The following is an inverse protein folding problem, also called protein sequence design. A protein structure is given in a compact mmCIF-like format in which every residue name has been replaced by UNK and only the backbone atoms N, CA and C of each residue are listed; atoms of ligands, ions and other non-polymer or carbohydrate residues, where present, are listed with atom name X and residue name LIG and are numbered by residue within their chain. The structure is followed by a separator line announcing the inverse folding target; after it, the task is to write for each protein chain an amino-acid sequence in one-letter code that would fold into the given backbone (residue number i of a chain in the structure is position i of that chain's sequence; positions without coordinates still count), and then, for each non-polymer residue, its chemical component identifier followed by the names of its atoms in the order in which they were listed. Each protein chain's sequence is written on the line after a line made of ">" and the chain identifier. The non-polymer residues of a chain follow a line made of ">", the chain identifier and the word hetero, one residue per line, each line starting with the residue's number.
data_IF_694765851870
#
_entry.id   IF_694765851870
#
_cell.length_a   1.000
_cell.length_b   1.000
_cell.length_c   1.000
_cell.angle_alpha   90.00
_cell.angle_beta   90.00
_cell.angle_gamma   90.00
#
_symmetry.space_group_name_H-M   'P 1'
#
loop_
_entity.id
_entity.type
_entity.pdbx_description
1 polymer ?
#
# COMPACT_ATOMS: atom_id res chain seq x y z
N UNK A 1 -15.66 8.06 -6.45
CA UNK A 1 -14.39 7.47 -5.15
C UNK A 1 -14.69 6.20 -4.82
N UNK A 2 -15.15 5.59 -5.40
CA UNK A 2 -15.48 3.59 -5.24
C UNK A 2 -14.17 2.99 -5.60
N UNK A 3 -13.70 3.21 -6.11
CA UNK A 3 -12.39 2.73 -6.77
C UNK A 3 -11.32 2.25 -6.08
N UNK A 4 -11.10 2.55 -4.77
CA UNK A 4 -10.03 2.13 -3.86
C UNK A 4 -10.52 0.95 -2.49
N UNK A 5 -11.63 0.29 -3.12
CA UNK A 5 -12.24 -0.88 -2.11
C UNK A 5 -12.75 -1.54 -2.90
N UNK A 6 -12.49 -3.17 -3.05
CA UNK A 6 -12.76 -4.30 -3.77
C UNK A 6 -12.71 -5.20 -2.79
N UNK A 7 -14.25 -5.87 -3.34
CA UNK A 7 -14.47 -7.24 -2.56
C UNK A 7 -13.76 -8.30 -3.40
N UNK A 8 -13.36 -9.63 -2.74
CA UNK A 8 -12.98 -10.47 -4.07
C UNK A 8 -11.71 -11.27 -3.12
N UNK A 9 -11.45 -12.08 -4.51
CA UNK A 9 -10.19 -12.95 -4.00
C UNK A 9 -8.74 -12.21 -4.07
N UNK A 10 -7.59 -11.95 -3.76
CA UNK A 10 -6.59 -11.37 -3.93
C UNK A 10 -6.19 -11.42 -5.17
N UNK A 11 -5.76 -9.68 -5.92
CA UNK A 11 -5.61 -10.31 -7.50
C UNK A 11 -4.07 -10.15 -7.59
N UNK A 12 -3.14 -10.57 -8.02
CA UNK A 12 -2.10 -10.20 -8.15
C UNK A 12 -1.55 -9.35 -9.77
N UNK A 13 -0.94 -8.23 -8.90
CA UNK A 13 -0.70 -7.07 -9.68
C UNK A 13 0.77 -7.16 -10.05
N UNK A 14 1.41 -7.21 -11.26
CA UNK A 14 3.20 -6.86 -11.44
C UNK A 14 2.73 -5.64 -11.84
N UNK A 15 3.71 -4.77 -11.50
CA UNK A 15 4.07 -3.32 -11.80
C UNK A 15 5.68 -3.82 -11.77
N UNK A 16 6.63 -3.52 -12.66
CA UNK A 16 7.98 -3.28 -13.33
C UNK A 16 8.26 -1.80 -13.34
N UNK A 17 9.02 -1.26 -12.35
CA UNK A 17 8.98 0.35 -12.37
C UNK A 17 10.68 0.20 -12.92
N UNK A 18 10.98 0.29 -14.48
CA UNK A 18 12.25 0.73 -14.46
C UNK A 18 12.58 1.91 -14.68
N UNK A 19 13.74 2.34 -14.11
CA UNK A 19 14.03 3.42 -14.00
C UNK A 19 15.12 3.72 -15.20
N UNK A 20 15.16 4.45 -16.25
CA UNK A 20 15.85 4.50 -17.38
C UNK A 20 16.16 5.38 -17.34
N UNK A 21 17.27 6.32 -17.13
CA UNK A 21 18.06 7.51 -17.04
C UNK A 21 18.13 8.00 -18.81
N UNK A 22 16.66 9.12 -18.67
CA UNK A 22 16.31 9.42 -19.41
C UNK A 22 17.76 11.28 -19.95
N UNK A 23 18.40 11.03 -18.44
CA UNK A 23 19.11 12.76 -18.52
C UNK A 23 20.27 12.60 -18.83
N UNK A 24 20.89 11.69 -19.34
CA UNK A 24 22.29 10.46 -19.43
C UNK A 24 23.36 11.66 -20.47
N UNK A 25 22.52 12.89 -21.52
CA UNK A 25 23.13 13.69 -22.31
C UNK A 25 24.16 14.46 -22.04
N UNK A 26 23.57 15.08 -20.62
CA UNK A 26 24.17 15.71 -20.13
C UNK A 26 25.71 15.63 -19.24
N UNK A 27 25.45 14.44 -18.51
CA UNK A 27 26.17 13.86 -17.70
C UNK A 27 27.06 12.61 -18.39
N UNK A 28 26.75 12.50 -19.49
CA UNK A 28 27.54 11.83 -21.02
C UNK A 28 29.01 12.67 -21.23
N UNK A 29 28.15 14.07 -21.73
CA UNK A 29 29.38 15.20 -21.66
C UNK A 29 30.31 15.70 -21.00
N UNK A 30 30.28 15.44 -19.53
CA UNK A 30 30.82 15.52 -18.44
C UNK A 30 31.77 14.58 -18.04
N UNK A 31 30.91 13.25 -18.46
CA UNK A 31 31.83 12.03 -18.14
C UNK A 31 33.31 11.48 -19.16
N UNK A 32 32.72 11.86 -20.76
CA UNK A 32 33.85 11.83 -21.40
C UNK A 32 35.31 13.16 -21.40
N UNK A 33 35.08 13.88 -20.59
CA UNK A 33 36.34 14.80 -20.12
C UNK A 33 36.82 14.23 -19.42
N UNK A 34 36.35 12.96 -18.30
CA UNK A 34 36.59 12.00 -17.10
C UNK A 34 37.46 10.51 -17.81
N UNK A 35 38.07 10.44 -18.48
CA UNK A 35 38.71 9.29 -19.00
C UNK A 35 38.23 8.07 -17.82
N UNK A 36 39.04 7.61 -16.98
CA UNK A 36 38.83 6.34 -16.57
C UNK A 36 37.95 6.75 -15.26
N UNK A 37 38.30 7.65 -14.73
CA UNK A 37 37.48 8.14 -13.48
C UNK A 37 35.56 8.07 -14.35
N UNK A 38 35.23 7.92 -15.07
CA UNK A 38 33.76 7.66 -15.66
C UNK A 38 33.20 6.42 -15.44
N UNK A 39 33.58 5.48 -15.79
CA UNK A 39 33.47 4.04 -15.67
C UNK A 39 33.27 3.73 -14.31
N UNK A 40 34.06 4.43 -13.03
CA UNK A 40 33.99 4.34 -11.90
C UNK A 40 32.33 4.20 -10.79
N UNK A 41 32.19 6.11 -11.49
CA UNK A 41 31.77 7.01 -10.99
C UNK A 41 30.48 6.28 -12.00
N UNK A 42 30.09 5.58 -13.05
CA UNK A 42 28.85 4.90 -13.20
C UNK A 42 28.45 3.23 -12.16
N UNK A 43 29.32 2.60 -12.19
CA UNK A 43 29.17 1.27 -11.01
C UNK A 43 28.90 2.14 -9.51
N UNK A 44 29.21 3.17 -9.07
CA UNK A 44 29.24 3.52 -8.25
C UNK A 44 27.28 4.06 -8.02
N UNK A 45 27.39 4.76 -8.88
CA UNK A 45 25.56 5.27 -8.75
C UNK A 45 25.02 4.14 -9.07
N UNK A 46 25.37 2.72 -10.36
CA UNK A 46 24.46 1.92 -10.14
C UNK A 46 24.61 0.82 -8.82
N UNK A 47 25.60 0.77 -8.40
CA UNK A 47 25.69 0.20 -6.98
C UNK A 47 24.68 0.74 -5.51
N UNK A 48 24.53 1.93 -5.82
CA UNK A 48 23.88 3.04 -4.79
C UNK A 48 22.55 2.79 -5.72
N UNK A 49 21.97 2.76 -6.26
CA UNK A 49 20.90 3.09 -6.87
C UNK A 49 20.22 1.59 -6.80
N UNK A 50 20.76 -0.02 -6.68
CA UNK A 50 20.49 -0.74 -6.29
C UNK A 50 20.66 -0.95 -4.66
N UNK A 51 21.32 -0.34 -3.79
CA UNK A 51 21.08 -0.72 -2.57
C UNK A 51 20.28 0.48 -1.95
N UNK A 52 20.08 1.62 -1.91
CA UNK A 52 19.61 2.94 -1.55
C UNK A 52 18.49 2.96 -2.23
N UNK A 53 17.91 2.89 -3.25
CA UNK A 53 16.51 2.83 -4.58
C UNK A 53 15.37 1.92 -4.14
N UNK A 54 15.67 1.38 -3.42
CA UNK A 54 14.18 0.85 -2.48
C UNK A 54 13.81 1.61 -1.57
N UNK A 55 14.79 2.37 -0.76
CA UNK A 55 14.59 3.27 0.08
C UNK A 55 13.81 4.24 -0.37
N UNK A 56 14.63 4.57 -1.57
CA UNK A 56 13.54 5.95 -2.26
C UNK A 56 12.16 5.94 -2.39
N UNK A 57 12.15 4.93 -2.80
CA UNK A 57 10.79 4.31 -3.57
C UNK A 57 9.52 4.08 -2.70
N UNK A 58 10.09 3.67 -1.34
CA UNK A 58 9.06 3.40 -0.06
C UNK A 58 9.08 4.93 0.38
N UNK A 59 10.05 5.82 0.16
CA UNK A 59 9.78 7.00 0.88
C UNK A 59 8.55 7.87 -0.26
N UNK A 60 8.85 8.00 -1.42
CA UNK A 60 7.76 8.16 -2.54
C UNK A 60 6.41 7.82 -2.42
N UNK A 61 5.99 6.58 -2.16
CA UNK A 61 4.99 5.67 -1.63
C UNK A 61 4.09 6.66 -0.86
N UNK A 62 5.15 6.38 0.27
CA UNK A 62 4.69 7.04 1.75
C UNK A 62 4.35 8.34 2.14
N UNK A 63 4.91 9.37 0.78
CA UNK A 63 4.55 10.63 0.68
C UNK A 63 2.89 10.77 0.79
N UNK A 64 2.21 9.89 -0.23
CA UNK A 64 1.05 10.28 -0.87
C UNK A 64 0.46 9.00 -0.42
N UNK A 65 0.86 7.92 0.06
CA UNK A 65 -0.17 6.61 1.11
C UNK A 65 -0.01 6.49 2.27
N UNK A 66 -0.64 6.28 2.57
CA UNK A 66 -0.64 5.68 4.39
C UNK A 66 -0.21 4.45 4.17
N UNK A 67 0.16 3.53 3.54
CA UNK A 67 0.86 2.02 3.76
C UNK A 67 2.02 1.90 4.78
N UNK A 68 2.08 0.87 5.66
CA UNK A 68 3.23 0.65 6.17
C UNK A 68 4.10 0.00 5.51
N UNK A 69 5.55 0.01 5.76
CA UNK A 69 6.77 -0.03 5.29
C UNK A 69 6.53 -1.68 5.13
N UNK A 70 6.34 -2.44 6.03
CA UNK A 70 6.59 -3.87 5.86
C UNK A 70 6.01 -4.49 4.53
N UNK A 71 4.68 -3.97 4.60
CA UNK A 71 3.91 -4.32 2.77
C UNK A 71 4.49 -3.66 1.63
N UNK A 72 5.26 -2.56 1.96
CA UNK A 72 6.52 -2.27 1.25
C UNK A 72 7.65 -3.16 0.60
N UNK A 73 8.56 -3.29 1.57
CA UNK A 73 9.56 -4.31 1.66
C UNK A 73 9.32 -5.78 0.89
N UNK A 74 7.70 -6.75 1.16
CA UNK A 74 7.70 -7.47 1.26
C UNK A 74 7.24 -7.46 -0.33
N UNK A 75 6.40 -6.84 -1.51
CA UNK A 75 6.72 -6.36 -2.51
C UNK A 75 7.62 -5.92 -3.52
N UNK A 76 8.65 -5.63 -2.38
CA UNK A 76 9.65 -5.72 -3.84
C UNK A 76 10.81 -6.61 -3.95
N UNK A 77 11.05 -6.90 -4.86
CA UNK A 77 12.24 -7.72 -5.61
C UNK A 77 13.48 -7.74 -4.86
N UNK A 78 14.23 -8.69 -5.24
CA UNK A 78 15.64 -8.53 -4.91
C UNK A 78 16.30 -7.71 -6.32
N UNK A 79 17.12 -6.52 -6.19
CA UNK A 79 16.92 -6.22 -7.44
C UNK A 79 18.44 -6.95 -8.61
N UNK A 80 17.92 -6.76 -9.47
CA UNK A 80 18.48 -7.05 -10.78
C UNK A 80 19.51 -6.52 -11.61
N UNK A 81 21.02 -7.11 -11.28
CA UNK A 81 21.86 -6.55 -11.77
C UNK A 81 21.78 -7.02 -13.41
N UNK A 82 22.43 -5.99 -14.60
CA UNK A 82 22.94 -6.74 -15.35
C UNK A 82 21.81 -6.95 -16.69
N UNK A 83 20.13 -6.47 -16.74
CA UNK A 83 19.27 -6.76 -17.41
C UNK A 83 19.10 -5.51 -18.39
N UNK A 84 19.66 -4.63 -18.06
CA UNK A 84 19.70 -3.50 -19.08
C UNK A 84 20.75 -2.98 -19.63
N UNK A 85 21.77 -2.86 -20.11
CA UNK A 85 23.00 -2.09 -20.42
C UNK A 85 22.82 -0.89 -20.92
N UNK A 86 23.59 0.33 -20.05
CA UNK A 86 23.14 1.20 -20.41
C UNK A 86 24.65 1.78 -21.01
N UNK A 87 24.70 1.65 -22.53
CA UNK A 87 25.56 2.72 -23.04
C UNK A 87 25.78 4.11 -22.60
N UNK A 88 27.16 4.78 -22.38
CA UNK A 88 27.15 5.76 -21.95
C UNK A 88 29.08 6.06 -22.68
N UNK A 89 29.24 6.97 -23.40
CA UNK A 89 30.17 7.44 -24.01
C UNK A 89 31.29 6.53 -24.33
N UNK A 90 29.99 5.26 -24.84
CA UNK A 90 31.03 3.66 -25.69
C UNK A 90 31.24 3.14 -24.61
N UNK A 91 31.03 3.19 -23.31
CA UNK A 91 31.18 2.29 -22.04
C UNK A 91 30.00 1.55 -22.15
N UNK A 92 30.34 0.35 -22.02
CA UNK A 92 28.75 -0.83 -21.84
C UNK A 92 28.71 -0.69 -20.11
N UNK A 93 27.73 -0.23 -19.16
CA UNK A 93 27.81 -1.22 -17.93
C UNK A 93 26.65 -1.23 -18.58
N UNK A 94 26.22 -2.16 -17.05
CA UNK A 94 25.37 -2.99 -16.30
C UNK A 94 23.90 -2.22 -15.60
N UNK A 95 23.15 -1.93 -16.39
CA UNK A 95 21.99 -1.40 -15.51
C UNK A 95 21.45 -1.89 -14.36
N UNK A 96 21.11 -1.15 -13.58
CA UNK A 96 19.71 -1.86 -12.25
C UNK A 96 18.71 -2.06 -12.45
N UNK A 97 17.59 -2.72 -12.18
CA UNK A 97 16.36 -2.80 -12.02
C UNK A 97 15.22 -3.09 -11.12
N UNK A 98 14.74 -2.13 -10.18
CA UNK A 98 13.59 -2.37 -9.36
C UNK A 98 12.31 -2.88 -9.48
N UNK A 99 11.99 -4.32 -9.21
CA UNK A 99 10.88 -5.11 -9.22
C UNK A 99 9.95 -5.32 -8.75
N UNK A 100 9.31 -4.38 -8.41
CA UNK A 100 8.31 -5.02 -7.31
C UNK A 100 6.30 -5.38 -7.91
N UNK A 101 6.03 -6.56 -7.39
CA UNK A 101 5.49 -7.31 -7.24
C UNK A 101 4.93 -7.92 -6.18
N UNK A 102 2.77 -7.58 -5.90
CA UNK A 102 2.57 -7.67 -5.14
C UNK A 102 0.73 -8.30 -5.34
N UNK A 103 -0.01 -8.43 -4.22
CA UNK A 103 -1.03 -8.83 -4.42
C UNK A 103 -1.91 -7.82 -3.80
N UNK A 104 -2.93 -7.33 -4.45
CA UNK A 104 -3.77 -6.18 -3.29
C UNK A 104 -3.82 -6.74 -1.64
N UNK A 105 -3.56 -5.73 -1.35
CA UNK A 105 -3.35 -5.45 0.10
C UNK A 105 -5.08 -5.27 0.96
N UNK A 106 -4.63 -5.79 2.24
CA UNK A 106 -6.18 -5.97 3.00
C UNK A 106 -5.91 -4.15 3.18
N UNK A 107 -7.27 -3.51 4.07
CA UNK A 107 -7.02 -2.35 4.82
C UNK A 107 -6.02 -2.08 6.00
N UNK A 108 -5.74 -3.72 6.54
CA UNK A 108 -4.89 -3.73 8.24
C UNK A 108 -3.32 -2.98 7.54
N UNK A 109 -3.21 -2.71 6.34
CA UNK A 109 -1.93 -2.27 6.20
C UNK A 109 -1.35 -0.95 6.19
N UNK A 110 -3.03 -0.24 5.88
CA UNK A 110 -3.02 1.47 5.98
C UNK A 110 -3.44 1.64 7.82
N UNK A 111 -3.15 2.87 7.88
CA UNK A 111 -4.11 3.40 9.11
C UNK A 111 -5.53 3.11 9.38
N UNK A 112 -6.07 2.19 9.74
CA UNK A 112 -7.39 1.51 10.01
C UNK A 112 -7.79 1.88 11.50
N UNK A 113 -9.15 2.61 11.74
CA UNK A 113 -10.20 2.40 13.29
C UNK A 113 -10.86 1.92 12.93
N UNK A 114 -11.94 0.80 13.36
CA UNK A 114 -10.97 0.47 14.76
C UNK A 114 -10.23 -0.91 14.47
N UNK A 115 -9.07 -1.11 14.48
CA UNK A 115 -8.73 -2.36 14.64
C UNK A 115 -8.94 -3.55 14.89
N UNK A 116 -9.78 -3.35 15.64
CA UNK A 116 -10.31 -4.69 16.33
C UNK A 116 -12.56 -4.51 17.07
N UNK A 117 -12.65 -6.00 16.63
CA UNK A 117 -14.20 -5.77 16.91
C UNK A 117 -14.37 -5.04 17.85
N UNK A 118 -14.97 -3.69 18.03
CA UNK A 118 -15.20 -3.23 19.69
C UNK A 118 -15.94 -4.07 20.52
N UNK A 119 -15.43 -4.43 21.55
CA UNK A 119 -16.36 -4.83 22.71
C UNK A 119 -17.91 -4.87 22.66
N UNK A 120 -18.88 -5.88 23.46
CA UNK A 120 -20.40 -5.78 23.58
C UNK A 120 -20.13 -4.43 24.15
N UNK A 121 -21.50 -3.82 23.60
CA UNK A 121 -21.97 -2.83 24.53
C UNK A 121 -22.85 -3.44 25.26
N UNK A 122 -22.83 -2.90 26.79
CA UNK A 122 -23.64 -3.25 28.10
C UNK A 122 -25.00 -3.42 27.79
N UNK A 123 -25.89 -4.61 27.91
CA UNK A 123 -27.29 -4.62 27.93
C UNK A 123 -27.67 -3.56 28.48
N UNK A 124 -28.80 -2.58 27.53
CA UNK A 124 -29.36 -1.72 28.38
C UNK A 124 -31.21 -2.13 28.26
N UNK A 125 -31.73 -1.81 29.41
CA UNK A 125 -32.65 -1.92 29.40
C UNK A 125 -33.93 -1.65 28.40
N UNK A 126 -34.68 -1.55 27.59
CA UNK A 126 -35.71 -1.57 27.27
C UNK A 126 -36.78 -1.59 27.52
N UNK A 127 -38.09 -0.55 27.16
CA UNK A 127 -39.61 -0.98 27.57
C UNK A 127 -40.11 -0.79 26.30
N UNK A 128 -40.80 -2.41 26.63
CA UNK A 128 -41.52 -3.01 25.52
C UNK A 128 -42.82 -2.12 25.78
N UNK A 129 -43.55 -1.22 24.34
CA UNK A 129 -44.53 -0.92 25.13
C UNK A 129 -45.44 -1.50 24.44
N UNK A 130 -46.40 -1.74 24.99
CA UNK A 130 -47.84 -2.51 24.94
C UNK A 130 -48.20 -3.75 25.83
N UNK A 131 -46.37 -3.97 26.86
CA UNK A 131 -47.00 -4.93 27.73
C UNK A 131 -47.22 -4.48 28.62
N UNK A 132 -48.46 -4.90 29.60
CA UNK A 132 -48.78 -4.85 31.02
C UNK A 132 -48.38 -6.24 31.60
N UNK A 133 -47.71 -6.40 32.51
CA UNK A 133 -47.66 -7.06 33.42
C UNK A 133 -48.20 -6.22 34.35
N UNK A 134 -49.02 -7.07 35.23
CA UNK A 134 -49.27 -7.23 36.76
C UNK A 134 -48.18 -7.43 37.92
N UNK A 135 -47.28 -6.48 38.19
CA UNK A 135 -46.45 -6.23 39.33
C UNK A 135 -44.66 -5.63 39.04
N UNK A 136 -44.51 -5.40 37.43
CA UNK A 136 -43.75 -4.79 37.60
C UNK A 136 -43.32 -4.19 36.00
N UNK A 137 -42.71 -3.61 36.08
CA UNK A 137 -42.13 -2.98 34.67
C UNK A 137 -41.57 -3.90 33.51
N UNK A 138 -41.77 -3.95 32.43
CA UNK A 138 -41.67 -5.22 31.34
C UNK A 138 -40.18 -4.69 30.92
N UNK A 139 -39.15 -4.93 31.45
CA UNK A 139 -37.67 -4.51 31.14
C UNK A 139 -37.04 -5.57 30.13
N UNK A 140 -37.14 -5.42 29.07
CA UNK A 140 -35.78 -6.15 27.96
C UNK A 140 -34.67 -6.05 28.21
N UNK A 141 -34.23 -6.65 28.48
CA UNK A 141 -32.56 -6.29 28.20
C UNK A 141 -32.10 -6.72 27.15
N UNK A 142 -32.27 -5.65 26.30
CA UNK A 142 -31.51 -6.04 24.60
C UNK A 142 -30.14 -5.65 24.63
N UNK A 143 -29.00 -6.25 23.97
CA UNK A 143 -28.07 -5.26 23.72
C UNK A 143 -28.19 -4.82 22.12
N UNK A 144 -27.92 -3.41 22.09
CA UNK A 144 -28.60 -2.46 21.35
C UNK A 144 -27.22 -3.16 20.18
N UNK A 145 -27.63 -3.26 18.87
CA UNK A 145 -26.66 -3.19 17.73
C UNK A 145 -25.52 -2.78 17.64
N UNK A 146 -24.29 -3.23 17.38
CA UNK A 146 -22.93 -2.79 17.33
C UNK A 146 -22.94 -1.68 16.01
N UNK A 147 -23.26 -0.53 16.60
CA UNK A 147 -22.77 0.11 14.89
C UNK A 147 -21.75 1.11 15.24
N UNK A 148 -20.55 0.56 14.10
CA UNK A 148 -19.22 1.24 13.87
C UNK A 148 -18.75 1.50 12.51
N UNK A 149 -18.32 2.49 12.67
CA UNK A 149 -17.65 2.55 10.84
C UNK A 149 -16.10 2.11 10.61
N UNK A 150 -15.82 1.10 10.00
CA UNK A 150 -14.23 1.02 9.59
C UNK A 150 -13.61 2.48 9.21
N UNK A 151 -12.95 2.92 9.54
CA UNK A 151 -12.52 4.33 8.60
C UNK A 151 -11.35 3.77 8.36
N UNK A 152 -10.19 3.83 7.00
CA UNK A 152 -9.34 3.95 7.13
C UNK A 152 -8.35 4.84 5.89
N UNK A 153 -7.14 5.24 6.05
CA UNK A 153 -6.32 6.34 5.64
C UNK A 153 -5.40 5.48 4.58
N UNK A 154 -6.08 5.72 3.06
CA UNK A 154 -5.65 4.87 2.34
C UNK A 154 -4.70 6.18 1.83
N UNK A 155 -5.08 7.07 0.94
CA UNK A 155 -4.49 8.25 1.00
C UNK A 155 -4.44 9.16 1.87
N UNK A 156 -2.98 9.51 1.78
CA UNK A 156 -2.53 10.23 2.94
C UNK A 156 -3.04 11.67 3.35
N UNK A 157 -3.60 12.08 4.59
CA UNK A 157 -4.24 12.95 5.05
C UNK A 157 -6.06 12.79 4.98
N UNK A 158 -6.39 11.95 3.58
CA UNK A 158 -7.60 11.20 3.69
C UNK A 158 -7.96 10.03 4.13
N UNK A 159 -9.11 10.62 5.31
CA UNK A 159 -9.58 8.94 6.26
C UNK A 159 -11.08 9.13 5.57
N UNK A 160 -11.08 8.08 4.99
CA UNK A 160 -12.26 7.65 4.49
C UNK A 160 -13.19 6.24 5.05
N UNK A 161 -14.10 6.36 5.17
CA UNK A 161 -14.96 5.51 5.56
C UNK A 161 -15.51 4.46 4.78
N UNK A 162 -15.45 2.73 4.75
CA UNK A 162 -15.78 2.15 4.65
C UNK A 162 -17.33 1.96 4.58
N UNK A 163 -17.80 1.11 3.35
CA UNK A 163 -18.97 0.73 3.40
C UNK A 163 -19.62 -0.04 5.02
N UNK A 164 -21.11 0.51 5.19
CA UNK A 164 -21.61 0.27 6.28
C UNK A 164 -21.84 -0.88 6.37
N UNK A 165 -22.10 -1.59 5.37
CA UNK A 165 -21.93 -3.33 5.51
C UNK A 165 -20.72 -4.19 6.28
N UNK A 166 -19.42 -3.38 6.11
CA UNK A 166 -18.30 -3.59 6.68
C UNK A 166 -18.14 -4.08 7.95
N UNK A 167 -17.49 -5.18 8.02
CA UNK A 167 -17.62 -5.90 9.22
C UNK A 167 -16.01 -6.28 9.51
N UNK A 168 -15.96 -6.11 11.30
CA UNK A 168 -14.66 -6.94 11.58
C UNK A 168 -14.27 -8.15 12.42
N UNK A 169 -13.80 -9.44 11.40
CA UNK A 169 -13.82 -10.82 12.20
C UNK A 169 -12.35 -11.29 11.56
N UNK A 170 -11.67 -12.16 12.70
CA UNK A 170 -11.20 -12.86 12.39
C UNK A 170 -10.72 -14.03 11.14
N UNK A 171 -9.91 -14.03 10.24
CA UNK A 171 -9.83 -14.51 9.13
C UNK A 171 -9.14 -15.82 9.26
N UNK A 172 -8.80 -16.61 8.58
CA UNK A 172 -8.26 -17.90 8.88
C UNK A 172 -7.01 -18.69 9.42
N UNK A 173 -6.19 -17.13 9.74
CA UNK A 173 -4.91 -16.94 10.23
C UNK A 173 -5.18 -16.24 11.30
N UNK A 174 -6.08 -15.85 11.67
CA UNK A 174 -6.41 -15.59 13.63
C UNK A 174 -6.34 -13.94 13.16
N UNK A 175 -5.62 -13.18 12.32
CA UNK A 175 -5.71 -11.58 12.03
C UNK A 175 -6.92 -11.57 11.46
N UNK A 176 -7.60 -10.27 12.45
CA UNK A 176 -8.67 -9.38 12.51
C UNK A 176 -8.83 -8.65 10.85
N UNK A 177 -9.51 -9.00 10.16
CA UNK A 177 -9.77 -8.11 8.67
C UNK A 177 -11.06 -7.78 8.37
N UNK A 178 -11.21 -6.10 8.07
CA UNK A 178 -12.53 -6.23 7.16
C UNK A 178 -13.00 -7.47 6.18
N UNK A 179 -14.48 -7.75 6.74
CA UNK A 179 -15.26 -8.48 5.63
C UNK A 179 -16.47 -7.39 5.42
N UNK A 180 -16.77 -8.15 3.78
CA UNK A 180 -18.74 -7.50 3.54
C UNK A 180 -18.81 -8.69 3.47
N UNK A 181 -20.21 -9.07 3.20
CA UNK A 181 -21.51 -9.86 2.30
C UNK A 181 -21.79 -9.67 1.04
N UNK A 182 -21.56 -10.62 0.67
CA UNK A 182 -21.98 -10.38 -1.08
C UNK A 182 -22.88 -10.92 -1.47
N UNK A 183 -23.78 -11.37 -0.45
CA UNK A 183 -25.49 -11.99 -0.58
C UNK A 183 -26.29 -11.29 0.41
N UNK A 184 -27.81 -11.28 0.22
CA UNK A 184 -28.74 -10.94 1.17
C UNK A 184 -28.24 -12.17 2.77
N UNK A 185 -27.76 -12.89 2.63
CA UNK A 185 -27.35 -14.03 4.16
C UNK A 185 -26.14 -13.84 4.57
N UNK A 186 -26.08 -14.34 5.32
CA UNK A 186 -24.63 -14.62 6.19
C UNK A 186 -23.56 -14.82 5.55
N UNK A 187 -23.72 -15.39 4.82
CA UNK A 187 -22.60 -16.11 3.68
C UNK A 187 -23.10 -15.76 2.62
N UNK A 188 -22.26 -15.99 1.65
CA UNK A 188 -20.93 -15.89 1.24
C UNK A 188 -20.24 -14.61 2.03
N UNK A 189 -19.10 -14.25 2.79
CA UNK A 189 -18.25 -13.27 3.16
C UNK A 189 -17.44 -13.16 2.28
N UNK A 190 -16.64 -11.44 2.18
CA UNK A 190 -15.49 -11.56 1.78
C UNK A 190 -14.60 -10.72 2.08
N UNK A 191 -13.22 -11.26 2.18
CA UNK A 191 -12.43 -9.80 2.51
C UNK A 191 -12.26 -8.56 1.52
N UNK A 192 -12.37 -7.09 2.19
CA UNK A 192 -12.08 -6.38 2.11
C UNK A 192 -10.78 -6.05 1.05
N UNK A 193 -10.31 -5.66 -0.51
CA UNK A 193 -9.07 -5.47 -1.03
C UNK A 193 -8.72 -3.63 -1.11
N UNK A 194 -7.54 -3.83 -1.31
CA UNK A 194 -7.49 -1.72 -1.34
C UNK A 194 -6.12 -2.24 -2.35
N UNK A 195 -5.65 -1.46 -2.77
CA UNK A 195 -4.29 -1.08 -3.98
C UNK A 195 -3.41 -2.21 -3.41
N UNK A 196 -2.49 -2.10 -4.10
CA UNK A 196 -1.28 -3.44 -4.26
C UNK A 196 -0.69 -1.78 -4.17
N UNK A 197 1.37 -2.88 -3.81
CA UNK A 197 1.75 -1.67 -4.36
C UNK A 197 2.46 -1.52 -5.44
N UNK A 198 2.67 -2.30 -6.66
CA UNK A 198 2.69 -1.88 -7.43
C UNK A 198 1.53 -0.55 -8.49
N UNK A 199 0.29 -0.79 -8.04
CA UNK A 199 -0.53 0.24 -8.02
C UNK A 199 -0.02 1.82 -7.60
N UNK A 200 0.10 1.70 -6.86
CA UNK A 200 1.16 2.39 -5.93
C UNK A 200 1.98 3.40 -6.19
N UNK A 201 2.47 2.96 -6.59
CA UNK A 201 3.71 3.17 -8.06
C UNK A 201 3.08 3.76 -8.77
N UNK A 202 2.89 2.99 -9.71
CA UNK A 202 2.02 3.76 -11.09
C UNK A 202 1.02 4.66 -11.25
N UNK A 203 0.48 4.75 -9.63
CA UNK A 203 -0.77 5.90 -9.41
C UNK A 203 0.33 7.66 -8.98
N UNK A 204 -0.16 7.81 -7.78
CA UNK A 204 0.26 9.09 -7.35
C UNK A 204 1.77 9.00 -6.68
N UNK A 205 2.27 7.95 -6.51
CA UNK A 205 3.51 7.84 -6.60
C UNK A 205 4.48 8.23 -7.06
N UNK A 206 4.41 7.72 -8.54
CA UNK A 206 5.31 8.05 -10.03
C UNK A 206 6.39 9.27 -10.07
N UNK A 207 5.82 9.94 -9.91
CA UNK A 207 5.77 11.96 -10.37
C UNK A 207 7.42 12.00 -9.29
N UNK A 208 6.72 11.80 -7.71
CA UNK A 208 7.66 11.72 -6.85
C UNK A 208 9.14 10.77 -6.42
N UNK A 209 8.58 9.44 -6.92
CA UNK A 209 9.29 8.50 -6.83
C UNK A 209 10.70 9.37 -8.14
N UNK A 210 10.31 9.15 -9.59
CA UNK A 210 10.86 9.62 -10.45
C UNK A 210 11.88 11.07 -9.89
N UNK A 211 11.45 12.19 -9.61
CA UNK A 211 11.85 13.30 -8.82
C UNK A 211 12.69 12.97 -8.00
N UNK A 212 12.33 11.95 -6.68
CA UNK A 212 13.50 11.58 -5.96
C UNK A 212 14.77 10.67 -6.41
N UNK A 213 14.32 10.00 -7.30
CA UNK A 213 15.76 9.27 -7.86
C UNK A 213 16.13 10.16 -9.10
N UNK A 214 16.01 11.14 -9.53
CA UNK A 214 16.90 12.11 -10.37
C UNK A 214 17.35 12.86 -9.93
N UNK A 215 17.00 13.41 -8.63
CA UNK A 215 17.63 14.46 -7.94
C UNK A 215 19.08 13.42 -7.16
N UNK A 216 18.60 12.14 -6.37
CA UNK A 216 19.90 11.57 -6.02
C UNK A 216 20.69 11.11 -6.65
N UNK A 217 20.63 10.19 -7.79
CA UNK A 217 21.45 10.38 -8.81
C UNK A 217 22.37 11.34 -9.17
N UNK A 218 21.28 12.42 -9.50
CA UNK A 218 22.22 13.45 -10.06
C UNK A 218 23.07 14.27 -9.36
N UNK A 219 23.05 14.38 -7.59
CA UNK A 219 23.85 14.61 -6.70
C UNK A 219 25.29 13.83 -6.79
N UNK A 220 25.22 12.88 -6.86
CA UNK A 220 26.17 11.50 -6.97
C UNK A 220 27.35 12.08 -8.22
N UNK A 221 26.89 12.48 -9.38
CA UNK A 221 27.64 12.90 -10.59
C UNK A 221 28.16 14.06 -10.05
#
# INVERSE_FOLDING_TARGET
>A
MSDLFRTGPARRTSGSFTVSYSGADGIVKRLQKLKDGGEVAIKRTVSDFTSRGPGWVSKGIREHYGVDTAAIKDAAKKPKRGKTSIRVAGISVDGATLEYKGRTLTPTHFKMSPKARPSAQQKKPIRIPGQLIAGGSPVAMVRPPRKYTVKVTIIKGQRTAMSSDTFLTAGKGGAVLPYQRTGEGRSPIEAVRTLSVPQMIDGRARETIEQTINEKLGERF
#
